data_IF_163686723132
#
_entry.id   IF_163686723132
#
_cell.length_a   1.000
_cell.length_b   1.000
_cell.length_c   1.000
_cell.angle_alpha   90.00
_cell.angle_beta   90.00
_cell.angle_gamma   90.00
#
_symmetry.space_group_name_H-M   'P 1'
#
loop_
_entity.id
_entity.type
_entity.pdbx_description
1 polymer ?
#
# COMPACT_ATOMS: atom_id res chain seq x y z
N UNK A 1 -0.57 -0.05 -28.63
CA UNK A 1 1.02 -0.84 -28.20
C UNK A 1 1.06 -0.22 -27.14
N UNK A 2 1.46 -0.76 -25.87
CA UNK A 2 1.36 -0.60 -24.62
C UNK A 2 2.88 0.58 -24.69
N UNK A 3 2.42 1.30 -23.98
CA UNK A 3 3.62 2.44 -24.27
C UNK A 3 4.42 2.35 -22.91
N UNK A 4 5.80 2.35 -22.81
CA UNK A 4 6.72 2.17 -21.59
C UNK A 4 7.55 3.51 -21.17
N UNK A 5 8.01 3.53 -19.89
CA UNK A 5 8.38 4.34 -19.34
C UNK A 5 9.87 3.74 -19.21
N UNK A 6 11.26 3.95 -19.39
CA UNK A 6 12.62 3.57 -19.04
C UNK A 6 12.63 3.82 -17.62
N UNK A 7 12.67 3.00 -16.36
CA UNK A 7 12.91 3.53 -15.08
C UNK A 7 14.62 2.56 -14.85
N UNK A 8 14.93 2.76 -13.73
CA UNK A 8 16.37 2.55 -13.22
C UNK A 8 16.57 2.34 -11.58
N UNK A 9 16.95 1.09 -11.52
CA UNK A 9 17.23 0.76 -9.75
C UNK A 9 18.70 0.48 -9.65
N UNK A 10 18.98 -0.25 -8.38
CA UNK A 10 20.51 -0.75 -8.41
C UNK A 10 20.77 -1.91 -9.48
N UNK A 11 19.63 -2.40 -10.02
CA UNK A 11 19.91 -3.50 -10.69
C UNK A 11 19.73 -3.41 -12.51
N UNK A 12 19.71 -1.83 -13.01
CA UNK A 12 19.86 -1.18 -13.83
C UNK A 12 18.60 -0.65 -14.42
N UNK A 13 18.41 -0.53 -15.80
CA UNK A 13 17.44 -0.06 -16.71
C UNK A 13 15.94 -1.30 -16.18
N UNK A 14 15.29 -0.91 -16.73
CA UNK A 14 14.27 -1.74 -16.68
C UNK A 14 12.67 -0.95 -17.71
N UNK A 15 11.74 -1.22 -18.44
CA UNK A 15 10.62 -0.94 -19.35
C UNK A 15 9.57 -1.01 -18.22
N UNK A 16 9.20 -0.29 -17.87
CA UNK A 16 7.47 -0.08 -16.96
C UNK A 16 6.59 0.54 -17.73
N UNK A 17 5.24 -0.06 -17.71
CA UNK A 17 4.47 0.35 -18.22
C UNK A 17 3.94 1.94 -18.27
N UNK A 18 3.73 3.19 -18.80
CA UNK A 18 3.54 4.43 -18.81
C UNK A 18 2.16 4.92 -17.60
N UNK A 19 1.70 3.84 -18.06
CA UNK A 19 0.11 4.35 -17.46
C UNK A 19 0.24 4.09 -15.96
N UNK A 20 1.28 2.95 -15.76
CA UNK A 20 1.11 2.86 -14.27
C UNK A 20 1.77 3.34 -13.42
N UNK A 21 1.21 3.14 -11.82
CA UNK A 21 2.07 4.21 -11.10
C UNK A 21 3.25 3.46 -10.39
N UNK A 22 3.43 2.44 -10.08
CA UNK A 22 4.05 1.97 -9.53
C UNK A 22 5.57 1.98 -10.69
N UNK A 23 6.89 1.84 -10.26
CA UNK A 23 7.89 1.67 -10.61
C UNK A 23 8.72 0.58 -10.78
N UNK A 24 9.78 0.53 -10.98
CA UNK A 24 10.56 -0.68 -11.61
C UNK A 24 11.00 -1.49 -10.71
N UNK A 25 10.87 -1.04 -9.27
CA UNK A 25 11.07 -2.55 -7.75
C UNK A 25 9.81 -3.08 -7.95
N UNK A 26 8.52 -2.36 -7.98
CA UNK A 26 7.26 -2.92 -8.15
C UNK A 26 7.44 -3.98 -9.73
N UNK A 27 7.95 -3.86 -10.86
CA UNK A 27 7.89 -4.26 -11.77
C UNK A 27 8.82 -5.68 -11.75
N UNK A 28 10.10 -5.08 -11.33
CA UNK A 28 10.79 -6.63 -10.82
C UNK A 28 10.02 -7.29 -10.10
N UNK A 29 9.67 -6.90 -8.88
CA UNK A 29 8.55 -8.35 -8.22
C UNK A 29 7.61 -8.56 -8.70
N UNK A 30 7.14 -8.11 -9.90
CA UNK A 30 6.27 -8.85 -10.46
C UNK A 30 6.75 -10.19 -12.10
N UNK A 31 8.22 -9.31 -12.05
CA UNK A 31 8.83 -10.62 -12.82
C UNK A 31 9.62 -11.78 -12.13
N UNK A 32 9.63 -11.67 -10.83
CA UNK A 32 10.45 -12.34 -9.48
C UNK A 32 9.37 -13.34 -9.42
N UNK A 33 8.11 -12.77 -8.91
CA UNK A 33 7.21 -13.83 -8.44
C UNK A 33 5.91 -13.63 -9.51
N UNK A 34 6.04 -14.62 -9.47
CA UNK A 34 4.62 -15.14 -10.28
C UNK A 34 4.29 -16.97 -9.80
N UNK A 35 3.59 -16.80 -7.84
CA UNK A 35 3.67 -17.75 -7.56
C UNK A 35 2.11 -18.03 -7.39
N UNK A 36 1.21 -17.06 -7.17
CA UNK A 36 -0.27 -17.42 -6.80
C UNK A 36 -0.91 -16.27 -7.48
N UNK A 37 -2.39 -16.64 -7.70
CA UNK A 37 -3.47 -15.89 -7.58
C UNK A 37 -4.17 -14.51 -6.87
N UNK A 38 -3.31 -14.27 -5.84
CA UNK A 38 -3.59 -13.89 -4.85
C UNK A 38 -2.97 -12.57 -4.75
N UNK A 39 -2.96 -11.07 -4.98
CA UNK A 39 -2.42 -9.92 -5.05
C UNK A 39 -2.73 -9.24 -4.03
N UNK A 40 -1.70 -8.24 -3.74
CA UNK A 40 -1.70 -6.89 -2.65
C UNK A 40 -3.07 -6.41 -2.94
N UNK A 41 -3.27 -5.76 -4.30
CA UNK A 41 -4.44 -5.49 -4.88
C UNK A 41 -5.78 -6.13 -4.19
N UNK A 42 -5.72 -7.29 -3.59
CA UNK A 42 -7.01 -8.17 -3.13
C UNK A 42 -7.31 -8.38 -2.01
N UNK A 43 -6.33 -6.79 -1.09
CA UNK A 43 -6.23 -6.94 0.00
C UNK A 43 -6.30 -5.26 0.70
N UNK A 44 -7.55 -4.14 0.19
CA UNK A 44 -7.30 -3.21 0.48
C UNK A 44 -7.11 -2.67 1.87
N UNK A 45 -7.70 -3.52 2.83
CA UNK A 45 -6.90 -3.15 4.60
C UNK A 45 -5.51 -2.99 4.52
N UNK A 46 -5.08 -3.68 3.88
CA UNK A 46 -3.05 -4.11 3.70
C UNK A 46 -2.60 -2.61 2.80
N UNK A 47 -2.86 -1.88 1.76
CA UNK A 47 -3.17 -1.00 0.76
C UNK A 47 -2.92 0.46 1.97
N UNK A 48 -4.81 0.02 2.74
CA UNK A 48 -4.79 1.28 3.58
C UNK A 48 -4.02 1.03 5.04
N UNK A 49 -3.33 -0.14 5.86
CA UNK A 49 -2.01 0.31 6.70
C UNK A 49 -1.35 0.46 6.30
N UNK A 50 -0.24 0.28 4.97
CA UNK A 50 0.64 1.21 3.96
C UNK A 50 0.20 2.65 4.13
N UNK A 51 -0.77 2.80 3.46
CA UNK A 51 -1.25 4.66 3.16
C UNK A 51 -0.91 5.10 4.66
N UNK A 52 -1.63 4.55 5.85
CA UNK A 52 -1.14 5.16 7.21
C UNK A 52 -0.08 5.48 7.46
N UNK A 53 0.66 4.29 7.46
CA UNK A 53 2.05 5.09 7.77
C UNK A 53 2.83 5.32 7.51
N UNK A 54 2.45 5.69 5.37
CA UNK A 54 3.40 6.70 5.03
C UNK A 54 3.04 8.25 5.13
N UNK A 55 1.54 8.08 5.35
CA UNK A 55 1.15 9.78 5.58
C UNK A 55 1.56 10.01 7.44
N UNK A 56 1.62 8.98 8.28
CA UNK A 56 1.93 9.19 9.18
C UNK A 56 3.28 9.41 9.39
N UNK A 57 4.18 8.91 8.24
CA UNK A 57 5.94 9.28 8.42
C UNK A 57 5.76 10.34 7.63
N UNK A 58 5.50 10.88 6.49
CA UNK A 58 5.77 12.19 6.18
C UNK A 58 5.17 13.60 6.87
N UNK A 59 3.79 13.27 8.01
CA UNK A 59 3.86 14.14 8.69
C UNK A 59 4.47 14.05 9.57
N UNK A 60 5.56 13.21 10.18
CA UNK A 60 6.18 13.11 11.17
C UNK A 60 7.79 13.84 10.54
N UNK A 61 8.37 13.57 10.04
CA UNK A 61 9.41 14.14 9.06
C UNK A 61 9.27 15.68 8.49
N UNK A 62 7.68 16.35 7.81
CA UNK A 62 7.49 17.57 7.78
C UNK A 62 7.20 18.18 9.52
N UNK A 63 7.05 17.88 10.52
CA UNK A 63 7.22 18.51 11.39
C UNK A 63 8.49 18.56 12.50
N UNK A 64 9.77 18.09 12.00
CA UNK A 64 10.90 17.77 12.36
C UNK A 64 11.73 18.27 11.36
N UNK A 65 11.10 19.09 10.09
CA UNK A 65 12.13 20.09 9.57
C UNK A 65 12.76 19.12 8.52
N UNK A 66 12.65 17.77 8.61
CA UNK A 66 13.14 16.66 7.03
C UNK A 66 12.28 17.35 5.67
N UNK A 67 11.09 17.40 5.93
CA UNK A 67 10.71 17.32 4.76
C UNK A 67 9.78 18.55 4.44
N UNK A 68 9.91 18.81 2.99
CA UNK A 68 9.11 19.92 2.89
C UNK A 68 7.92 20.59 2.66
N UNK A 69 6.86 21.38 3.24
CA UNK A 69 5.52 21.38 3.19
C UNK A 69 4.75 20.92 2.22
N UNK A 70 5.69 21.47 1.07
CA UNK A 70 5.08 20.31 -0.22
C UNK A 70 5.28 19.47 -0.97
N UNK A 71 6.17 18.76 -0.40
CA UNK A 71 6.36 17.36 -0.67
C UNK A 71 5.59 16.64 0.61
N UNK A 72 5.25 17.26 1.59
CA UNK A 72 4.70 16.56 2.57
C UNK A 72 2.97 16.88 2.48
N UNK A 73 2.53 17.89 1.66
CA UNK A 73 0.93 17.62 1.46
C UNK A 73 1.20 17.14 0.20
N UNK A 74 1.78 16.78 -0.85
CA UNK A 74 1.37 16.12 -1.74
C UNK A 74 0.96 14.32 -1.58
N UNK A 75 2.85 13.99 -1.11
CA UNK A 75 2.43 12.75 -0.33
C UNK A 75 0.93 12.25 0.65
N UNK A 76 0.30 13.42 1.26
CA UNK A 76 -0.34 13.11 2.44
C UNK A 76 -1.63 12.94 1.62
N UNK A 77 -1.85 13.85 0.43
CA UNK A 77 -3.24 13.59 -0.14
C UNK A 77 -2.99 12.81 -1.25
N UNK A 78 -1.75 12.06 -1.36
CA UNK A 78 -1.57 10.44 -2.72
C UNK A 78 -1.85 9.45 -1.34
N UNK A 79 -1.80 9.47 -0.32
CA UNK A 79 -2.23 8.62 0.94
C UNK A 79 -3.62 8.85 1.10
N UNK A 80 -3.96 10.20 1.16
CA UNK A 80 -5.52 10.16 1.07
C UNK A 80 -6.47 9.35 -0.23
N UNK A 81 -5.70 9.60 -0.96
CA UNK A 81 -6.50 9.13 -2.38
C UNK A 81 -6.78 7.46 -2.02
N UNK A 82 -5.46 7.05 -1.83
CA UNK A 82 -5.52 5.32 -1.36
C UNK A 82 -6.54 5.13 -0.10
N UNK A 83 -6.59 5.84 0.38
CA UNK A 83 -7.42 5.07 2.01
C UNK A 83 -8.74 5.45 1.72
N UNK A 84 -9.37 6.65 0.46
CA UNK A 84 -10.16 6.12 -0.25
C UNK A 84 -10.52 5.46 -1.48
N UNK A 85 -9.69 4.59 -1.50
CA UNK A 85 -9.92 3.38 -2.18
C UNK A 85 -8.83 3.11 -3.82
N UNK A 86 -9.29 4.38 -3.86
CA UNK A 86 -8.09 4.78 -5.40
C UNK A 86 -6.79 4.10 -5.72
N UNK A 87 -6.50 3.65 -6.75
CA UNK A 87 -5.38 3.25 -7.35
C UNK A 87 -5.00 1.48 -6.78
N UNK A 88 -5.98 1.18 -5.78
CA UNK A 88 -5.52 0.24 -5.26
C UNK A 88 -5.28 -0.76 -6.32
N UNK A 89 -6.11 -0.71 -7.35
CA UNK A 89 -4.68 -2.16 -8.69
C UNK A 89 -3.35 -1.52 -9.13
N UNK A 90 -3.17 -0.54 -8.83
CA UNK A 90 -1.76 -0.09 -8.57
C UNK A 90 -0.76 -0.97 -7.60
N UNK A 91 -0.59 -1.97 -7.13
CA UNK A 91 -0.49 -2.43 -6.28
C UNK A 91 -0.53 -3.98 -6.38
N UNK A 92 0.41 -4.57 -7.94
CA UNK A 92 -0.14 -6.15 -8.27
C UNK A 92 0.76 -7.16 -7.71
N UNK A 93 1.86 -6.79 -6.63
CA UNK A 93 2.28 -7.42 -5.93
C UNK A 93 1.96 -8.93 -5.46
N UNK A 94 2.26 -10.05 -5.73
CA UNK A 94 1.63 -11.26 -5.27
C UNK A 94 2.04 -11.81 -3.79
N UNK A 95 1.37 -11.76 -3.12
CA UNK A 95 1.09 -12.10 -1.69
C UNK A 95 2.52 -13.37 -1.09
N UNK A 96 2.47 -14.25 -1.98
CA UNK A 96 3.36 -15.17 -2.24
C UNK A 96 4.69 -14.71 -2.37
N UNK A 97 5.45 -13.98 -1.34
CA UNK A 97 6.74 -13.13 -2.43
C UNK A 97 8.33 -13.37 -1.87
N UNK A 98 9.11 -13.25 -2.24
CA UNK A 98 10.42 -13.41 -1.05
C UNK A 98 10.78 -12.19 -0.74
N UNK A 99 12.06 -11.51 -0.01
CA UNK A 99 12.14 -10.33 0.12
C UNK A 99 11.01 -9.50 1.62
N UNK A 100 10.95 -10.46 2.31
CA UNK A 100 10.45 -9.88 3.87
C UNK A 100 9.52 -8.61 3.63
N UNK A 101 8.88 -8.69 2.75
CA UNK A 101 8.00 -7.59 2.54
C UNK A 101 8.52 -6.20 1.26
N UNK A 102 9.61 -6.33 1.53
CA UNK A 102 10.36 -5.04 0.63
C UNK A 102 9.98 -4.52 -0.57
N UNK A 103 9.19 -5.60 -1.59
CA UNK A 103 7.97 -5.32 -2.70
C UNK A 103 6.92 -4.69 -2.43
N UNK A 104 6.54 -5.02 -1.26
CA UNK A 104 4.89 -4.32 -0.96
C UNK A 104 5.52 -2.49 -0.47
N UNK A 105 6.19 -2.32 0.40
CA UNK A 105 7.07 -1.27 0.87
C UNK A 105 7.40 -0.19 -0.08
N UNK A 106 8.38 -1.12 -1.06
CA UNK A 106 8.71 -0.15 -2.21
C UNK A 106 7.09 0.41 -3.00
N UNK A 107 5.95 -1.03 -3.82
CA UNK A 107 5.28 -0.53 -4.27
C UNK A 107 4.56 0.68 -3.98
N UNK A 108 4.49 0.74 -2.15
CA UNK A 108 3.89 1.70 -1.84
C UNK A 108 4.22 3.04 -2.08
N UNK A 109 6.07 2.91 -1.74
CA UNK A 109 6.44 4.28 -2.22
C UNK A 109 6.39 4.60 -3.39
N UNK A 110 6.88 4.09 -4.59
CA UNK A 110 6.44 4.16 -5.93
C UNK A 110 5.20 4.96 -6.25
N UNK A 111 4.10 4.12 -6.26
CA UNK A 111 2.81 4.27 -6.51
C UNK A 111 2.56 5.69 -5.71
N UNK A 112 2.76 6.14 -4.48
CA UNK A 112 2.33 7.38 -3.45
C UNK A 112 3.26 8.46 -4.02
N UNK A 113 4.60 8.26 -4.57
CA UNK A 113 5.69 8.98 -5.59
C UNK A 113 5.35 9.58 -6.96
N UNK A 114 4.88 8.55 -7.76
CA UNK A 114 4.15 8.98 -8.42
C UNK A 114 2.67 9.95 -8.56
N UNK A 115 2.40 9.59 -7.30
CA UNK A 115 0.57 10.75 -7.22
C UNK A 115 1.35 11.55 -7.02
N UNK A 116 2.14 11.75 -5.87
CA UNK A 116 2.69 13.04 -5.19
C UNK A 116 3.16 13.95 -6.86
N UNK A 117 4.10 13.35 -8.20
CA UNK A 117 4.60 13.73 -8.86
C UNK A 117 3.46 14.70 -9.54
N UNK A 118 2.60 13.51 -10.40
CA UNK A 118 1.29 13.97 -10.98
C UNK A 118 0.77 15.10 -10.14
N UNK A 119 0.20 15.02 -8.84
CA UNK A 119 -0.04 16.35 -8.04
C UNK A 119 0.42 17.73 -8.11
N UNK A 120 2.13 17.87 -8.44
CA UNK A 120 3.08 19.04 -8.56
C UNK A 120 3.06 19.26 -10.24
N UNK A 121 2.34 18.48 -10.79
CA UNK A 121 2.44 18.86 -12.34
C UNK A 121 4.21 18.25 -12.65
N UNK A 122 4.59 17.18 -12.32
CA UNK A 122 5.59 16.55 -12.35
C UNK A 122 4.73 14.97 -13.65
N UNK A 123 5.84 14.66 -14.61
CA UNK A 123 5.31 13.08 -15.24
C UNK A 123 5.84 12.10 -13.95
N UNK A 124 5.28 11.06 -14.01
CA UNK A 124 5.90 9.75 -13.31
C UNK A 124 7.41 9.05 -13.95
N UNK A 125 7.90 8.95 -12.69
CA UNK A 125 9.82 8.72 -12.96
C UNK A 125 10.35 10.30 -13.09
N UNK A 126 9.87 11.55 -12.65
CA UNK A 126 10.69 12.11 -12.65
C UNK A 126 11.09 12.63 -10.69
N UNK A 127 11.87 11.25 -10.59
CA UNK A 127 11.76 11.10 -8.65
C UNK A 127 12.90 12.31 -8.40
N UNK A 128 13.50 12.97 -9.11
CA UNK A 128 13.91 14.14 -8.62
C UNK A 128 13.06 14.88 -7.76
N UNK A 129 12.01 15.41 -8.41
CA UNK A 129 11.22 16.29 -7.43
C UNK A 129 10.95 15.26 -6.27
N UNK A 130 10.07 13.85 -6.35
CA UNK A 130 9.64 12.93 -5.24
C UNK A 130 10.16 11.85 -5.03
N UNK A 131 11.33 11.27 -4.43
CA UNK A 131 12.32 10.14 -5.00
C UNK A 131 11.12 9.23 -3.74
N UNK A 132 10.90 7.88 -4.37
CA UNK A 132 10.71 6.64 -3.63
C UNK A 132 11.00 6.79 -2.22
N UNK A 133 12.68 6.50 -2.31
CA UNK A 133 13.48 6.10 -0.60
C UNK A 133 13.69 7.54 -0.44
N UNK A 134 14.20 8.84 -0.45
CA UNK A 134 14.50 9.39 0.13
C UNK A 134 13.44 10.41 0.57
N UNK A 135 12.21 10.13 0.38
CA UNK A 135 10.92 11.24 0.49
C UNK A 135 10.01 10.47 0.84
N UNK A 136 9.73 9.63 0.11
CA UNK A 136 8.30 8.69 0.84
C UNK A 136 8.71 7.26 1.45
N UNK A 137 9.89 7.04 1.49
CA UNK A 137 10.15 6.30 2.47
C UNK A 137 11.19 7.33 3.32
N UNK A 138 11.51 8.39 3.76
CA UNK A 138 12.05 8.95 4.52
C UNK A 138 11.97 8.25 6.26
N UNK A 139 13.29 7.99 6.75
CA UNK A 139 13.24 7.76 8.51
C UNK A 139 12.58 6.66 8.25
N UNK A 140 12.11 5.46 7.49
CA UNK A 140 11.65 4.25 7.29
C UNK A 140 12.35 3.15 6.93
N UNK A 141 12.38 1.66 7.49
CA UNK A 141 12.71 0.65 6.37
C UNK A 141 11.38 -0.12 6.14
N UNK A 142 12.03 -0.83 5.31
CA UNK A 142 10.81 -2.18 5.03
C UNK A 142 10.45 -3.25 6.45
N UNK A 143 11.37 -2.68 7.78
CA UNK A 143 11.77 -3.96 8.89
C UNK A 143 10.92 -3.26 9.90
N UNK A 144 10.32 -2.25 9.75
CA UNK A 144 9.26 -1.53 10.55
C UNK A 144 7.76 -0.69 10.24
N UNK A 145 8.20 -0.14 8.38
CA UNK A 145 6.80 -0.13 8.11
C UNK A 145 5.54 -0.98 7.37
N UNK A 146 6.51 -2.42 6.75
CA UNK A 146 5.87 -3.57 6.63
C UNK A 146 5.11 -4.14 7.80
N UNK A 147 5.55 -4.79 8.37
CA UNK A 147 4.67 -4.91 10.12
C UNK A 147 3.94 -4.16 11.02
N UNK A 148 4.06 -2.79 10.41
CA UNK A 148 3.36 -2.05 11.17
C UNK A 148 2.06 -2.09 10.45
N UNK A 149 2.08 -1.98 9.04
CA UNK A 149 0.81 -1.71 8.36
C UNK A 149 0.12 -3.44 8.15
N UNK A 150 0.83 -4.12 8.82
CA UNK A 150 0.03 -5.58 8.88
C UNK A 150 -0.43 -5.53 10.11
N UNK A 151 -0.27 -5.12 10.86
CA UNK A 151 -1.01 -4.70 11.90
C UNK A 151 -1.80 -4.28 12.47
N UNK A 152 -1.65 -3.03 11.75
CA UNK A 152 -2.92 -2.21 11.02
C UNK A 152 -3.83 -2.33 10.70
N UNK A 153 -3.59 -3.48 9.02
CA UNK A 153 -4.71 -4.28 8.45
C UNK A 153 -5.42 -4.94 9.24
N UNK A 154 -4.59 -6.10 10.13
CA UNK A 154 -5.29 -7.12 11.19
C UNK A 154 -6.01 -6.46 11.75
N UNK A 155 -6.16 -5.07 12.49
CA UNK A 155 -6.47 -4.55 13.84
C UNK A 155 -7.90 -4.27 13.19
N UNK A 156 -8.35 -4.10 11.61
CA UNK A 156 -9.09 -3.17 10.91
C UNK A 156 -10.18 -4.52 10.39
N UNK A 157 -9.31 -5.49 9.73
CA UNK A 157 -9.93 -6.75 9.55
C UNK A 157 -10.72 -7.48 10.59
N UNK A 158 -10.03 -7.50 11.74
CA UNK A 158 -10.48 -8.57 13.21
C UNK A 158 -12.13 -7.50 13.94
N UNK A 159 -11.82 -6.29 13.89
CA UNK A 159 -13.18 -5.81 13.78
C UNK A 159 -14.59 -6.27 13.08
N UNK A 160 -14.39 -6.57 11.70
CA UNK A 160 -15.51 -6.84 10.92
C UNK A 160 -15.36 -8.26 11.28
N UNK A 161 -14.41 -9.26 11.29
CA UNK A 161 -14.22 -10.57 11.72
C UNK A 161 -15.48 -10.85 13.04
N UNK A 162 -15.16 -9.85 14.41
CA UNK A 162 -15.91 -9.85 15.54
C UNK A 162 -17.19 -9.54 15.29
N UNK A 163 -17.46 -8.27 14.47
CA UNK A 163 -19.32 -8.08 14.26
C UNK A 163 -19.95 -9.35 13.05
N UNK A 164 -19.30 -9.61 12.29
CA UNK A 164 -19.77 -11.40 11.64
C UNK A 164 -19.73 -11.93 12.98
N UNK A 165 -19.28 -12.88 13.76
CA UNK A 165 -19.20 -13.42 14.95
C UNK A 165 -20.20 -13.02 15.79
N UNK A 166 -20.73 -11.91 16.38
CA UNK A 166 -21.54 -11.65 17.17
C UNK A 166 -23.22 -12.22 16.47
N UNK A 167 -23.09 -11.24 15.19
CA UNK A 167 -24.38 -12.00 14.31
C UNK A 167 -24.79 -13.29 14.30
N UNK A 168 -23.68 -14.20 14.43
CA UNK A 168 -23.87 -15.33 14.17
C UNK A 168 -24.12 -16.08 15.49
N UNK A 169 -23.65 -15.35 16.99
CA UNK A 169 -23.96 -16.10 18.33
C UNK A 169 -25.06 -15.46 18.25
N UNK A 170 -25.80 -14.37 17.82
CA UNK A 170 -27.04 -13.94 18.60
C UNK A 170 -28.08 -15.32 17.75
N UNK A 171 -27.77 -15.55 16.36
CA UNK A 171 -28.79 -16.24 15.67
C UNK A 171 -28.60 -17.61 15.94
N UNK A 172 -27.61 -17.97 16.58
CA UNK A 172 -27.86 -19.86 17.69
C UNK A 172 -28.20 -19.09 18.47
N UNK A 173 -28.43 -18.05 19.54
CA UNK A 173 -29.36 -17.79 20.93
C UNK A 173 -30.62 -17.80 20.45
N UNK A 174 -30.91 -17.28 19.89
CA UNK A 174 -32.02 -16.86 19.18
C UNK A 174 -32.62 -18.39 18.56
N UNK A 175 -32.17 -19.48 18.07
CA UNK A 175 -32.48 -20.27 17.60
C UNK A 175 -32.19 -21.64 19.21
N UNK A 176 -31.72 -21.49 19.88
CA UNK A 176 -31.82 -22.18 21.19
C UNK A 176 -32.85 -21.87 22.01
N UNK A 177 -33.16 -20.29 22.11
CA UNK A 177 -34.17 -20.04 23.15
C UNK A 177 -35.84 -20.60 21.96
N UNK A 178 -35.65 -20.53 21.05
CA UNK A 178 -37.24 -20.99 20.03
C UNK A 178 -37.28 -22.58 20.08
N UNK A 179 -35.71 -23.71 19.98
CA UNK A 179 -36.16 -24.52 19.98
C UNK A 179 -35.94 -25.74 21.83
N UNK A 180 -35.77 -24.20 23.15
CA UNK A 180 -35.91 -25.11 24.19
C UNK A 180 -36.62 -26.06 25.19
N UNK A 181 -38.11 -26.03 24.09
CA UNK A 181 -38.63 -27.40 24.74
C UNK A 181 -39.09 -28.69 23.91
N UNK A 182 -38.00 -28.60 22.89
CA UNK A 182 -37.41 -29.68 22.25
C UNK A 182 -36.92 -30.43 22.83
N UNK A 183 -37.29 -31.87 23.24
CA UNK A 183 -37.20 -33.22 24.48
C UNK A 183 -36.49 -34.13 23.18
#
# INVERSE_FOLDING_TARGET
MQEYRIESDLLGELQVPADAYYGVQTQRALENFKISTDHLCDHPDFINGLAYVKKAAAKTNYKLGLLSEELYQNIAKACDELLAGKMHDQFPVDMIQGGAGTSVNMNANEVIANRALELMGHKRGEYIYCSPNDHVNMSQSTNDAFPTAIKIALLNMNRRLIDHLKSLVEAFRSKANELHDVL
#
